data_IF_269654305716
#
_entry.id   IF_269654305716
#
_cell.length_a   1.000
_cell.length_b   1.000
_cell.length_c   1.000
_cell.angle_alpha   90.00
_cell.angle_beta   90.00
_cell.angle_gamma   90.00
#
_symmetry.space_group_name_H-M   'P 1'
#
loop_
_entity.id
_entity.type
_entity.pdbx_description
1 polymer ?
#
# COMPACT_ATOMS: atom_id res chain seq x y z
N UNK A 1 -21.22 -6.17 7.06
CA UNK A 1 -20.15 -7.29 5.85
C UNK A 1 -19.27 -6.02 5.15
N UNK A 2 -17.94 -6.13 5.12
CA UNK A 2 -17.32 -4.97 4.32
C UNK A 2 -17.31 -5.34 2.96
N UNK A 3 -17.33 -4.35 2.15
CA UNK A 3 -17.47 -4.31 1.08
C UNK A 3 -15.57 -4.07 0.38
N UNK A 4 -15.20 -4.60 -0.58
CA UNK A 4 -14.10 -4.85 -1.49
C UNK A 4 -13.94 -4.25 -2.48
N UNK A 5 -12.38 -3.68 -2.85
CA UNK A 5 -12.29 -3.43 -4.41
C UNK A 5 -11.44 -3.15 -5.26
N UNK A 6 -12.02 -4.08 -6.36
CA UNK A 6 -10.96 -4.82 -6.94
C UNK A 6 -10.75 -4.27 -8.61
N UNK A 7 -9.83 -4.57 -8.75
CA UNK A 7 -9.44 -4.20 -10.21
C UNK A 7 -8.75 -5.19 -11.01
N UNK A 8 -8.92 -5.08 -12.61
CA UNK A 8 -8.72 -6.33 -13.80
C UNK A 8 -7.76 -5.39 -14.31
N UNK A 9 -6.84 -5.86 -14.18
CA UNK A 9 -5.65 -5.15 -15.33
C UNK A 9 -6.18 -5.22 -16.57
N UNK A 10 -6.56 -6.64 -17.31
CA UNK A 10 -6.77 -6.36 -18.77
C UNK A 10 -7.95 -5.52 -18.80
N UNK A 11 -8.73 -5.05 -18.62
CA UNK A 11 -9.48 -3.96 -19.16
C UNK A 11 -10.06 -2.43 -18.45
N UNK A 12 -8.97 -2.98 -17.27
CA UNK A 12 -8.47 -1.47 -16.12
C UNK A 12 -9.90 -0.76 -15.86
N UNK A 13 -10.78 -2.11 -15.31
CA UNK A 13 -12.02 -1.71 -14.66
C UNK A 13 -11.80 -1.57 -12.76
N UNK A 14 -12.34 -1.19 -12.29
CA UNK A 14 -12.13 -0.85 -10.85
C UNK A 14 -13.90 -1.62 -10.48
N UNK A 15 -13.86 -2.79 -9.92
CA UNK A 15 -15.54 -3.02 -8.65
C UNK A 15 -15.35 -3.31 -8.10
N UNK A 16 -16.77 -2.86 -7.14
CA UNK A 16 -16.64 -3.16 -6.09
C UNK A 16 -17.50 -4.58 -5.34
N UNK A 17 -17.63 -5.30 -5.06
CA UNK A 17 -18.10 -6.45 -4.22
C UNK A 17 -18.25 -6.57 -2.73
N UNK A 18 -18.90 -7.13 -2.25
CA UNK A 18 -19.70 -7.53 -0.93
C UNK A 18 -19.17 -8.72 -0.94
N UNK A 19 -18.72 -9.13 0.20
CA UNK A 19 -18.12 -10.63 0.93
C UNK A 19 -17.42 -10.53 1.89
N UNK A 20 -17.70 -11.51 2.67
CA UNK A 20 -16.97 -11.84 3.95
C UNK A 20 -15.38 -12.26 3.54
N UNK A 21 -14.64 -11.82 4.64
CA UNK A 21 -13.49 -11.60 4.30
C UNK A 21 -12.46 -12.99 4.33
N UNK A 22 -13.19 -14.02 4.56
CA UNK A 22 -12.89 -16.20 4.34
C UNK A 22 -13.52 -16.48 2.65
N UNK A 23 -14.03 -14.93 2.16
CA UNK A 23 -13.92 -15.80 0.70
C UNK A 23 -12.92 -15.01 -0.35
N UNK A 24 -12.12 -15.64 -1.31
CA UNK A 24 -11.00 -15.41 -2.45
C UNK A 24 -11.83 -15.11 -3.40
N UNK A 25 -11.48 -13.87 -3.93
CA UNK A 25 -11.43 -13.80 -5.37
C UNK A 25 -10.61 -13.40 -6.57
N UNK A 26 -10.16 -14.49 -7.32
CA UNK A 26 -8.74 -14.39 -7.59
C UNK A 26 -8.68 -13.93 -9.60
N UNK A 27 -10.10 -14.31 -9.95
CA UNK A 27 -10.36 -14.45 -11.20
C UNK A 27 -11.61 -13.65 -11.65
N UNK A 28 -11.31 -12.55 -12.78
CA UNK A 28 -12.76 -12.02 -13.14
C UNK A 28 -14.31 -12.24 -13.33
N UNK A 29 -14.38 -14.22 -13.99
CA UNK A 29 -15.28 -14.21 -13.97
C UNK A 29 -15.79 -15.15 -12.56
N UNK A 30 -15.15 -15.33 -11.49
CA UNK A 30 -15.56 -15.01 -10.23
C UNK A 30 -16.12 -13.90 -9.61
N UNK A 31 -15.70 -12.81 -9.82
CA UNK A 31 -15.86 -11.16 -9.26
C UNK A 31 -16.98 -11.08 -9.90
N UNK A 32 -17.41 -10.88 -11.22
CA UNK A 32 -18.57 -10.88 -12.46
C UNK A 32 -20.16 -11.90 -11.72
N UNK A 33 -19.56 -13.25 -11.35
CA UNK A 33 -20.82 -14.07 -10.84
C UNK A 33 -21.24 -13.58 -9.30
N UNK A 34 -20.14 -12.70 -8.53
CA UNK A 34 -20.35 -12.24 -7.47
C UNK A 34 -21.90 -10.98 -7.17
N UNK A 35 -21.26 -10.17 -8.61
CA UNK A 35 -21.87 -9.21 -8.29
C UNK A 35 -23.54 -8.98 -9.59
N UNK A 36 -23.47 -10.41 -9.91
CA UNK A 36 -23.89 -10.75 -10.89
C UNK A 36 -24.24 -9.43 -12.53
N UNK A 37 -23.18 -9.77 -12.53
CA UNK A 37 -22.48 -8.51 -14.04
C UNK A 37 -21.85 -9.76 -14.73
N UNK A 38 -22.52 -9.41 -16.47
CA UNK A 38 -21.84 -10.21 -17.30
C UNK A 38 -20.09 -9.86 -17.37
N UNK A 39 -19.69 -11.22 -17.82
CA UNK A 39 -17.90 -11.20 -18.14
C UNK A 39 -17.67 -10.07 -19.27
N UNK A 40 -18.83 -9.97 -20.43
CA UNK A 40 -18.24 -8.90 -21.10
C UNK A 40 -17.34 -9.20 -22.27
N UNK A 41 -16.46 -8.36 -22.66
CA UNK A 41 -15.22 -9.10 -23.36
C UNK A 41 -13.79 -9.08 -22.53
N UNK A 42 -14.22 -9.51 -21.46
CA UNK A 42 -13.09 -10.03 -20.81
C UNK A 42 -13.14 -10.99 -20.45
N UNK A 43 -11.99 -11.84 -20.53
CA UNK A 43 -11.26 -13.03 -20.10
C UNK A 43 -12.02 -13.73 -18.89
N UNK A 44 -13.20 -14.70 -18.79
CA UNK A 44 -13.30 -15.04 -17.23
C UNK A 44 -11.83 -15.63 -16.32
N UNK A 45 -10.86 -16.18 -17.00
CA UNK A 45 -9.48 -16.65 -16.26
C UNK A 45 -9.06 -15.30 -16.05
N UNK A 46 -8.85 -13.75 -16.12
CA UNK A 46 -8.17 -12.50 -16.11
C UNK A 46 -7.60 -12.70 -14.65
N UNK A 47 -6.74 -12.15 -14.37
CA UNK A 47 -6.44 -12.34 -12.69
C UNK A 47 -7.01 -10.79 -12.20
N UNK A 48 -6.93 -10.68 -10.98
CA UNK A 48 -7.52 -9.26 -10.60
C UNK A 48 -6.91 -9.17 -9.59
N UNK A 49 -7.03 -7.80 -8.99
CA UNK A 49 -6.18 -7.77 -7.84
C UNK A 49 -6.84 -6.52 -6.57
N UNK A 50 -7.16 -6.94 -5.67
CA UNK A 50 -7.93 -6.75 -4.24
C UNK A 50 -7.12 -5.25 -4.42
N UNK A 51 -7.91 -3.89 -4.40
CA UNK A 51 -7.17 -2.59 -3.97
C UNK A 51 -7.80 -2.54 -2.46
N UNK A 52 -6.70 -2.78 -1.73
CA UNK A 52 -6.85 -2.48 -0.11
C UNK A 52 -6.36 -0.98 -0.20
N UNK A 53 -7.17 -0.19 0.52
CA UNK A 53 -6.76 1.06 0.79
C UNK A 53 -5.97 1.51 1.31
N UNK A 54 -4.68 2.01 1.49
CA UNK A 54 -3.70 1.69 1.31
C UNK A 54 -3.53 2.24 2.92
N UNK A 55 -4.26 2.24 3.92
CA UNK A 55 -3.41 3.27 4.97
C UNK A 55 -2.90 1.80 6.35
N UNK A 56 -1.40 2.03 5.92
CA UNK A 56 -0.75 1.29 6.72
C UNK A 56 -0.02 0.00 6.27
N UNK A 57 0.75 0.09 5.40
CA UNK A 57 1.96 -0.68 5.42
C UNK A 57 3.35 0.73 5.96
N UNK A 58 3.05 -0.03 7.15
CA UNK A 58 4.19 0.22 8.02
C UNK A 58 5.18 -0.86 7.68
N UNK A 59 6.12 -0.73 6.77
CA UNK A 59 7.16 -1.59 6.45
C UNK A 59 7.97 -1.40 7.47
N UNK A 60 8.92 -2.04 8.55
CA UNK A 60 9.63 -1.66 9.42
C UNK A 60 10.70 -2.59 8.88
N UNK A 61 11.32 -2.48 7.44
CA UNK A 61 12.27 -2.89 7.39
C UNK A 61 13.19 -2.53 6.78
N UNK A 62 13.01 -1.28 7.12
CA UNK A 62 14.13 -0.28 6.00
C UNK A 62 14.79 1.24 7.24
N UNK A 63 14.43 1.04 8.79
CA UNK A 63 15.14 1.74 9.56
C UNK A 63 16.28 1.08 10.19
N UNK A 64 17.28 0.59 9.04
CA UNK A 64 18.66 0.16 9.52
C UNK A 64 19.74 1.32 8.73
N UNK A 65 18.95 2.49 8.91
CA UNK A 65 20.23 3.57 8.96
C UNK A 65 20.98 3.64 10.48
N UNK A 66 21.91 2.54 11.09
CA UNK A 66 23.53 2.75 10.68
C UNK A 66 23.70 3.54 11.25
N UNK A 67 23.47 4.06 12.82
CA UNK A 67 24.43 4.71 13.05
C UNK A 67 25.83 4.58 12.84
N UNK A 68 26.41 6.26 12.44
CA UNK A 68 27.95 6.30 12.56
C UNK A 68 28.60 6.70 14.25
N UNK A 69 28.66 5.57 15.42
CA UNK A 69 29.34 6.03 15.95
C UNK A 69 30.35 6.56 16.05
N UNK A 70 30.77 8.15 15.63
CA UNK A 70 31.85 8.69 15.89
C UNK A 70 31.76 10.18 15.79
N UNK A 71 31.90 10.56 17.28
CA UNK A 71 33.11 11.68 18.09
C UNK A 71 32.88 13.24 17.44
N UNK A 72 31.96 13.99 17.59
CA UNK A 72 32.12 15.34 18.29
C UNK A 72 32.51 15.46 19.56
N UNK A 73 34.03 14.92 19.70
CA UNK A 73 34.65 15.69 20.98
C UNK A 73 35.40 16.41 20.42
N UNK A 74 35.15 17.49 20.85
CA UNK A 74 36.44 18.73 20.42
C UNK A 74 36.64 19.69 19.21
N UNK A 75 35.32 20.85 18.60
CA UNK A 75 35.94 21.63 17.66
C UNK A 75 34.84 22.75 18.12
N UNK A 76 35.49 23.67 18.99
CA UNK A 76 35.48 24.97 19.34
C UNK A 76 36.57 25.45 20.11
N UNK A 77 37.80 25.91 18.61
CA UNK A 77 38.78 26.65 19.39
C UNK A 77 38.36 27.58 19.26
N UNK A 78 38.35 28.69 19.77
CA UNK A 78 38.11 29.92 20.05
C UNK A 78 37.04 31.06 19.57
N UNK A 79 36.51 31.68 20.15
CA UNK A 79 34.95 32.49 19.84
C UNK A 79 34.56 33.49 21.23
N UNK A 80 35.46 33.95 21.77
CA UNK A 80 34.52 35.27 23.00
C UNK A 80 34.24 35.99 21.97
N UNK A 81 33.25 36.52 22.83
CA UNK A 81 32.33 37.86 22.44
C UNK A 81 31.07 37.35 22.10
N UNK A 82 29.96 38.08 22.42
CA UNK A 82 29.51 38.84 23.46
C UNK A 82 28.49 39.31 24.12
N UNK A 83 28.20 39.89 24.90
CA UNK A 83 26.87 40.14 25.91
C UNK A 83 25.76 41.10 25.00
N UNK A 84 24.49 41.02 25.30
CA UNK A 84 23.89 41.89 25.43
C UNK A 84 22.32 41.45 25.91
N UNK A 85 21.71 42.37 26.95
CA UNK A 85 20.52 42.76 27.97
C UNK A 85 19.39 41.34 27.74
#
# INVERSE_FOLDING_TARGET
>A
MPTYDYYCDANGEKVEVFHPMNELISNWGELCSKVNRPLGDTAGNEPVRRLISSAAVISSTSLVDSEPACQTGGCCPGGSCGFNE
#
